data_IF_272262526402
#
_entry.id   IF_272262526402
#
_cell.length_a   1.000
_cell.length_b   1.000
_cell.length_c   1.000
_cell.angle_alpha   90.00
_cell.angle_beta   90.00
_cell.angle_gamma   90.00
#
_symmetry.space_group_name_H-M   'P 1'
#
loop_
_entity.id
_entity.type
_entity.pdbx_description
1 polymer ?
#
# COMPACT_ATOMS: atom_id res chain seq x y z
N UNK A 1 -4.59 4.15 -1.56
CA UNK A 1 -3.38 3.99 -0.77
C UNK A 1 -2.16 2.89 -0.75
N UNK A 2 -0.67 3.03 -0.54
CA UNK A 2 -0.24 1.34 -0.40
C UNK A 2 0.05 0.44 0.79
N UNK A 3 0.66 -0.12 1.34
CA UNK A 3 0.45 -1.25 1.78
C UNK A 3 1.11 -0.78 3.46
N UNK A 4 1.93 0.12 3.31
CA UNK A 4 1.96 0.72 4.69
C UNK A 4 1.38 1.50 5.22
N UNK A 5 0.70 2.42 4.43
CA UNK A 5 -0.09 4.08 5.21
C UNK A 5 -1.75 2.99 5.29
N UNK A 6 -1.77 2.22 4.95
CA UNK A 6 -3.27 1.15 5.03
C UNK A 6 -2.78 0.91 6.51
N UNK A 7 -1.79 -0.17 6.68
CA UNK A 7 -1.45 -1.47 7.54
C UNK A 7 -0.99 -1.20 9.08
N UNK A 8 -0.09 0.41 9.04
CA UNK A 8 0.81 0.87 10.34
C UNK A 8 0.12 0.94 11.40
N UNK A 9 -1.21 1.47 11.11
CA UNK A 9 -2.01 2.06 12.26
C UNK A 9 -2.66 0.65 13.19
N UNK A 10 -2.83 -0.50 12.92
CA UNK A 10 -3.27 -1.72 13.06
C UNK A 10 -2.16 -2.60 13.59
N UNK A 11 -0.54 -2.30 13.78
CA UNK A 11 0.20 -3.20 14.29
C UNK A 11 -0.18 -3.89 15.56
N UNK A 12 -1.13 -3.19 16.75
CA UNK A 12 -1.46 -4.14 17.43
C UNK A 12 -2.62 -5.41 17.05
N UNK A 13 -2.78 -5.55 16.13
CA UNK A 13 -4.34 -6.27 15.59
C UNK A 13 -3.29 -7.23 14.60
N UNK A 14 -2.68 -8.10 14.80
CA UNK A 14 -1.81 -8.72 13.41
C UNK A 14 -2.56 -9.08 12.09
N UNK A 15 -3.90 -9.87 12.31
CA UNK A 15 -4.14 -10.01 11.34
C UNK A 15 -5.72 -9.21 10.41
N UNK A 16 -5.65 -8.34 11.18
CA UNK A 16 -6.65 -6.57 10.88
C UNK A 16 -5.65 -6.23 9.71
N UNK A 17 -3.96 -5.82 10.48
CA UNK A 17 -2.62 -5.30 9.31
C UNK A 17 -2.80 -6.51 8.20
N UNK A 18 -2.80 -7.57 8.44
CA UNK A 18 -2.89 -8.20 7.19
C UNK A 18 -3.84 -8.42 5.98
N UNK A 19 -5.18 -8.47 6.86
CA UNK A 19 -6.10 -7.82 6.18
C UNK A 19 -6.57 -6.46 5.32
N UNK A 20 -5.46 -5.68 5.54
CA UNK A 20 -5.66 -4.66 5.29
C UNK A 20 -4.40 -4.52 3.47
N UNK A 21 -3.01 -5.18 4.13
CA UNK A 21 -2.52 -5.50 2.63
C UNK A 21 -3.18 -6.40 2.07
N UNK A 22 -4.25 -7.78 1.61
CA UNK A 22 -4.63 -8.26 1.25
C UNK A 22 -4.96 -7.89 -0.34
N UNK A 23 -5.60 -6.75 -0.80
CA UNK A 23 -6.22 -5.90 -1.68
C UNK A 23 -4.58 -5.90 -2.96
N UNK A 24 -3.47 -5.36 -1.80
CA UNK A 24 -2.30 -5.18 -2.50
C UNK A 24 -1.59 -6.15 -3.43
N UNK A 25 -1.32 -7.37 -2.20
CA UNK A 25 -1.09 -8.95 -2.59
C UNK A 25 -1.51 -9.45 -3.37
N UNK A 26 -3.08 -9.33 -3.81
CA UNK A 26 -3.66 -9.72 -4.72
C UNK A 26 -3.36 -9.18 -6.28
N UNK A 27 -3.19 -7.89 -6.48
CA UNK A 27 -2.86 -7.37 -7.44
C UNK A 27 -1.40 -7.62 -7.89
N UNK A 28 -0.83 -8.26 -6.92
CA UNK A 28 0.89 -9.03 -7.60
C UNK A 28 0.81 -10.85 -8.10
N UNK A 29 0.01 -11.12 -6.96
CA UNK A 29 -0.69 -12.29 -7.01
C UNK A 29 -1.10 -12.99 -8.16
N UNK A 30 -2.56 -12.62 -8.32
CA UNK A 30 -3.35 -12.63 -9.39
C UNK A 30 -5.09 -11.63 -8.95
N UNK A 31 -4.35 -10.91 -10.60
CA UNK A 31 -5.43 -9.79 -10.14
C UNK A 31 -6.57 -10.14 -10.37
N UNK A 32 -6.97 -11.45 -11.01
CA UNK A 32 -8.29 -11.84 -11.00
C UNK A 32 -8.83 -12.59 -10.12
N UNK A 33 -8.33 -13.09 -8.86
CA UNK A 33 -9.04 -12.94 -7.51
C UNK A 33 -9.10 -11.43 -6.61
N UNK A 34 -10.21 -11.58 -6.22
CA UNK A 34 -10.99 -9.86 -5.85
C UNK A 34 -11.76 -9.86 -4.67
N UNK A 35 -11.17 -9.51 -3.96
CA UNK A 35 -12.24 -9.17 -2.62
C UNK A 35 -12.59 -8.05 -3.23
N UNK A 36 -14.20 -7.78 -2.76
CA UNK A 36 -15.15 -6.80 -2.57
C UNK A 36 -15.54 -6.98 -1.44
N UNK A 37 -16.14 -5.46 -0.80
CA UNK A 37 -17.06 -5.19 -0.07
C UNK A 37 -18.08 -5.88 0.24
N UNK A 38 -19.67 -6.15 -0.74
CA UNK A 38 -19.85 -6.90 -0.61
C UNK A 38 -19.82 -8.78 -0.52
N UNK A 39 -18.91 -8.79 -0.66
CA UNK A 39 -18.26 -10.40 -0.45
C UNK A 39 -17.98 -10.75 0.90
N UNK A 40 -17.33 -9.76 1.45
CA UNK A 40 -16.58 -9.58 2.49
C UNK A 40 -17.23 -9.31 3.60
N UNK A 41 -18.53 -8.38 3.35
CA UNK A 41 -19.26 -8.13 4.38
C UNK A 41 -20.15 -9.33 4.61
N UNK A 42 -20.61 -10.22 3.16
CA UNK A 42 -21.66 -11.44 3.77
C UNK A 42 -20.66 -12.96 4.22
N UNK A 43 -18.93 -13.00 3.70
CA UNK A 43 -18.42 -13.73 5.01
C UNK A 43 -18.29 -13.39 6.18
N UNK A 44 -18.59 -11.76 6.57
CA UNK A 44 -18.42 -11.72 8.32
C UNK A 44 -19.92 -12.07 8.81
N UNK A 45 -20.74 -12.24 8.32
CA UNK A 45 -21.98 -12.73 8.81
C UNK A 45 -21.45 -14.14 9.43
N UNK A 46 -20.98 -14.97 8.82
CA UNK A 46 -20.64 -16.06 9.92
C UNK A 46 -19.23 -16.88 10.29
N UNK A 47 -17.98 -15.79 9.85
CA UNK A 47 -16.48 -15.67 10.30
C UNK A 47 -16.73 -15.35 11.50
N UNK A 48 -15.40 -15.85 12.29
CA UNK A 48 -15.10 -15.65 13.55
C UNK A 48 -13.52 -15.58 13.81
N UNK A 49 -13.08 -15.24 15.35
CA UNK A 49 -11.77 -15.35 15.29
C UNK A 49 -10.83 -14.71 14.23
N UNK A 50 -9.80 -15.29 13.83
CA UNK A 50 -8.75 -14.75 13.08
C UNK A 50 -9.45 -14.40 11.35
N UNK A 51 -10.22 -15.17 10.95
CA UNK A 51 -11.06 -15.02 9.90
C UNK A 51 -11.44 -13.60 9.64
N UNK A 52 -12.53 -13.56 11.05
CA UNK A 52 -13.28 -12.66 10.87
C UNK A 52 -12.30 -10.69 11.18
N UNK A 53 -11.58 -11.28 11.92
CA UNK A 53 -10.20 -9.88 11.92
C UNK A 53 -9.67 -9.73 10.65
N UNK A 54 -9.32 -10.49 9.44
CA UNK A 54 -8.58 -10.77 8.06
C UNK A 54 -9.77 -9.86 7.04
N UNK A 55 -10.81 -10.53 7.45
CA UNK A 55 -12.19 -10.24 6.88
C UNK A 55 -12.54 -8.15 6.91
N UNK A 56 -12.53 -8.21 8.24
CA UNK A 56 -12.29 -6.63 8.50
C UNK A 56 -11.63 -5.57 8.12
N UNK A 57 -10.34 -6.05 7.96
CA UNK A 57 -9.34 -5.34 7.56
C UNK A 57 -9.18 -5.47 6.22
N UNK A 58 -9.58 -6.30 5.41
CA UNK A 58 -10.14 -6.16 4.17
C UNK A 58 -11.02 -5.16 3.88
N UNK A 59 -12.11 -4.76 3.95
CA UNK A 59 -13.08 -4.11 4.32
C UNK A 59 -12.15 -2.63 4.82
N UNK A 60 -11.37 -2.44 5.56
CA UNK A 60 -10.45 -1.23 6.18
C UNK A 60 -9.94 -0.77 5.18
N UNK A 61 -9.28 -1.28 3.79
CA UNK A 61 -8.38 -1.31 2.61
C UNK A 61 -8.94 -0.57 2.14
N UNK A 62 -10.39 -1.51 1.82
CA UNK A 62 -11.03 -0.71 0.75
C UNK A 62 -11.90 0.27 0.76
N UNK A 63 -12.58 0.97 2.44
CA UNK A 63 -12.89 2.03 2.52
C UNK A 63 -11.82 3.29 2.44
N UNK A 64 -10.74 3.01 3.15
CA UNK A 64 -9.57 3.88 3.10
C UNK A 64 -9.30 4.04 1.46
N UNK A 65 -9.38 3.30 0.38
CA UNK A 65 -8.65 3.31 -0.89
C UNK A 65 -10.15 4.24 -1.27
N UNK A 66 -11.37 3.75 -1.00
CA UNK A 66 -12.46 4.91 -1.74
C UNK A 66 -12.30 6.18 -1.10
N UNK A 67 -11.86 6.44 0.20
CA UNK A 67 -12.15 7.53 0.71
C UNK A 67 -10.39 8.45 0.05
N UNK A 68 -9.29 7.81 -0.05
CA UNK A 68 -8.15 8.67 -0.62
C UNK A 68 -8.33 8.96 -1.71
N UNK A 69 -8.93 8.27 -2.89
CA UNK A 69 -8.92 8.76 -3.99
C UNK A 69 -9.93 9.95 -4.63
N UNK A 70 -10.82 10.02 -3.54
CA UNK A 70 -11.77 11.18 -3.32
C UNK A 70 -11.09 12.74 -2.83
N UNK A 71 -9.97 12.57 -2.33
CA UNK A 71 -9.29 13.69 -1.31
C UNK A 71 -9.22 14.47 -2.34
N UNK A 72 -9.11 16.14 -2.50
CA UNK A 72 -8.43 17.34 -3.33
C UNK A 72 -7.40 17.16 -3.29
N UNK A 73 -6.30 16.43 -2.03
CA UNK A 73 -4.99 16.49 -2.23
C UNK A 73 -4.61 15.43 -3.44
N UNK A 74 -5.07 13.96 -3.19
CA UNK A 74 -4.54 13.24 -3.99
C UNK A 74 -5.14 13.58 -5.32
N UNK A 75 -6.33 14.47 -5.71
CA UNK A 75 -6.27 14.95 -7.09
C UNK A 75 -5.51 15.87 -7.29
N UNK A 76 -4.95 16.73 -6.59
CA UNK A 76 -4.43 17.71 -6.99
C UNK A 76 -2.66 17.15 -7.09
N UNK A 77 -2.02 15.98 -6.22
CA UNK A 77 -0.68 15.44 -6.31
C UNK A 77 -0.65 14.61 -7.51
N UNK A 78 -1.83 13.56 -7.54
CA UNK A 78 -1.75 12.42 -8.58
C UNK A 78 -1.46 13.67 -9.85
N UNK A 79 -2.31 14.48 -10.34
CA UNK A 79 -2.43 15.65 -11.54
C UNK A 79 -0.78 15.97 -11.95
N UNK A 80 -0.29 16.81 -10.92
CA UNK A 80 1.05 17.32 -10.66
C UNK A 80 1.93 15.87 -11.03
N UNK A 81 2.35 15.33 -10.54
CA UNK A 81 2.66 14.17 -11.05
C UNK A 81 2.80 13.62 -12.36
N UNK A 82 1.17 13.25 -12.51
CA UNK A 82 0.98 13.05 -14.23
C UNK A 82 1.77 14.07 -15.38
N UNK A 83 1.56 15.47 -14.83
CA UNK A 83 2.26 16.37 -15.64
C UNK A 83 4.01 16.38 -15.78
N UNK A 84 4.67 15.56 -14.60
CA UNK A 84 5.97 15.35 -14.50
C UNK A 84 6.45 13.96 -15.23
N UNK A 85 5.37 13.57 -15.55
CA UNK A 85 6.02 12.33 -16.37
C UNK A 85 4.84 12.32 -17.83
N UNK A 86 4.74 13.23 -17.98
CA UNK A 86 4.42 13.78 -19.42
C UNK A 86 5.26 14.10 -20.21
N UNK A 87 5.96 14.91 -19.20
CA UNK A 87 7.03 15.74 -19.52
C UNK A 87 8.48 15.05 -19.36
N UNK A 88 8.52 14.05 -18.89
CA UNK A 88 10.03 13.23 -18.83
C UNK A 88 9.51 12.18 -19.57
N UNK A 89 8.61 11.39 -20.44
CA UNK A 89 8.02 10.94 -21.76
C UNK A 89 7.04 11.73 -22.76
N UNK A 90 7.75 12.60 -23.15
CA UNK A 90 7.10 12.97 -24.17
C UNK A 90 6.81 12.15 -25.83
N UNK A 91 7.05 11.31 -25.84
CA UNK A 91 6.85 10.47 -27.12
C UNK A 91 5.72 9.36 -26.26
N UNK A 92 4.79 9.54 -25.35
CA UNK A 92 4.17 8.66 -24.35
C UNK A 92 2.64 9.44 -24.48
N UNK A 93 1.14 9.33 -25.27
CA UNK A 93 0.61 10.48 -25.54
C UNK A 93 -0.85 9.40 -25.00
N UNK A 94 -0.54 8.45 -24.11
CA UNK A 94 -1.50 7.16 -23.52
C UNK A 94 -1.59 7.58 -21.95
N UNK A 95 -2.25 6.70 -21.76
CA UNK A 95 -2.96 6.71 -19.99
C UNK A 95 -1.83 6.75 -19.57
N UNK A 96 -0.84 5.89 -19.41
CA UNK A 96 0.59 5.78 -18.82
C UNK A 96 0.89 6.52 -17.86
N UNK A 97 1.37 7.95 -18.33
CA UNK A 97 1.59 9.46 -17.36
C UNK A 97 0.31 9.54 -16.29
N UNK A 98 -0.88 9.07 -16.85
CA UNK A 98 -1.76 9.46 -15.87
C UNK A 98 -2.00 8.00 -14.83
N UNK A 99 -1.44 7.02 -15.03
CA UNK A 99 -1.19 5.79 -14.02
C UNK A 99 -0.18 5.90 -13.15
N UNK A 100 0.78 6.41 -13.92
CA UNK A 100 1.81 6.70 -13.13
C UNK A 100 2.22 7.76 -12.00
N UNK A 101 0.98 9.07 -12.52
CA UNK A 101 1.09 10.20 -11.54
C UNK A 101 0.01 9.50 -10.15
N UNK A 102 -1.11 8.54 -10.64
CA UNK A 102 -1.55 7.88 -9.58
C UNK A 102 -0.87 7.16 -8.75
N UNK A 103 0.46 6.34 -9.18
CA UNK A 103 0.80 5.20 -8.17
C UNK A 103 1.60 5.33 -7.40
N UNK A 104 2.19 6.80 -8.24
CA UNK A 104 3.85 6.90 -7.62
C UNK A 104 3.15 8.09 -6.12
N UNK A 105 1.67 8.42 -6.44
CA UNK A 105 1.59 9.33 -5.20
C UNK A 105 1.25 8.36 -3.94
N UNK A 106 0.70 7.06 -3.97
CA UNK A 106 0.56 6.35 -2.94
C UNK A 106 2.05 5.55 -2.82
N UNK A 107 3.11 5.60 -3.78
CA UNK A 107 4.31 4.92 -3.01
C UNK A 107 5.04 5.64 -2.39
N UNK A 108 4.97 6.43 -2.95
CA UNK A 108 5.92 7.72 -2.13
C UNK A 108 5.67 8.40 -1.13
N UNK A 109 4.23 8.53 -0.99
CA UNK A 109 3.33 8.49 0.27
C UNK A 109 3.81 7.24 1.61
N UNK A 110 3.74 5.93 1.01
CA UNK A 110 4.61 5.28 2.14
C UNK A 110 6.27 5.76 2.19
N UNK A 111 6.53 6.02 0.83
CA UNK A 111 8.22 6.25 1.50
C UNK A 111 8.46 7.02 2.47
N UNK A 112 7.74 8.05 2.28
CA UNK A 112 7.85 9.53 3.45
C UNK A 112 7.27 8.99 4.51
N UNK A 113 6.03 8.48 4.91
CA UNK A 113 5.92 7.68 6.09
C UNK A 113 7.16 6.71 6.95
N UNK A 114 7.87 6.20 5.70
CA UNK A 114 8.73 5.16 6.06
C UNK A 114 10.27 6.05 7.03
N UNK A 115 10.23 6.98 6.18
CA UNK A 115 11.71 7.78 6.28
C UNK A 115 11.51 8.51 7.47
N UNK A 116 10.24 9.29 7.64
CA UNK A 116 9.73 9.52 9.00
C UNK A 116 10.59 8.58 10.29
N UNK A 117 10.36 7.38 10.40
CA UNK A 117 10.52 6.26 11.62
C UNK A 117 10.81 5.09 10.88
N UNK A 118 11.66 4.95 10.61
CA UNK A 118 12.32 3.53 9.67
C UNK A 118 12.34 2.22 10.56
N UNK A 119 12.39 2.23 12.40
CA UNK A 119 12.21 1.57 13.05
C UNK A 119 10.94 1.27 13.19
N UNK A 120 9.83 2.02 13.04
CA UNK A 120 8.59 1.60 13.15
C UNK A 120 8.07 0.38 11.49
N UNK A 121 9.08 0.49 10.58
CA UNK A 121 8.92 -0.48 9.26
C UNK A 121 8.76 -1.70 9.85
N UNK A 122 10.27 -1.85 10.92
CA UNK A 122 10.85 -3.39 11.29
C UNK A 122 9.64 -3.45 12.06
N UNK A 123 9.19 -3.03 12.93
CA UNK A 123 7.23 -3.40 13.67
C UNK A 123 6.54 -3.48 12.74
N UNK A 124 6.56 -2.87 11.45
CA UNK A 124 5.18 -3.84 10.84
C UNK A 124 5.83 -4.81 10.10
N UNK A 125 6.93 -4.85 9.78
CA UNK A 125 6.90 -6.57 9.29
C UNK A 125 7.39 -7.35 10.71
N UNK A 126 7.16 -7.36 11.20
CA UNK A 126 7.17 -8.31 12.63
C UNK A 126 5.54 -8.44 12.79
N UNK A 127 5.05 -7.75 12.83
CA UNK A 127 3.27 -8.40 12.94
C UNK A 127 2.99 -9.54 11.69
N UNK A 128 3.09 -9.57 10.69
CA UNK A 128 3.21 -10.59 10.09
C UNK A 128 4.14 -11.99 10.37
N UNK A 129 4.51 -12.21 11.45
CA UNK A 129 5.27 -13.55 11.76
C UNK A 129 4.18 -13.47 12.53
N UNK A 130 3.21 -12.97 13.32
CA UNK A 130 1.92 -13.54 13.84
C UNK A 130 1.08 -14.24 13.07
N UNK A 131 0.85 -13.97 11.96
CA UNK A 131 0.06 -14.86 10.67
C UNK A 131 0.15 -15.64 10.57
N UNK A 132 -0.75 -16.67 10.37
CA UNK A 132 -0.36 -18.22 9.07
C UNK A 132 -0.94 -17.37 7.85
N UNK A 133 -0.05 -17.69 6.83
CA UNK A 133 -0.30 -17.20 5.44
C UNK A 133 -1.06 -18.00 4.70
N UNK A 134 -1.44 -19.44 5.19
CA UNK A 134 -2.19 -20.28 4.98
C UNK A 134 -3.71 -20.48 4.83
N UNK A 135 -3.79 -19.53 6.69
CA UNK A 135 -5.10 -19.52 7.18
C UNK A 135 -5.43 -18.21 5.67
N UNK A 136 -4.48 -17.05 5.45
CA UNK A 136 -5.34 -16.03 4.92
C UNK A 136 -5.15 -16.34 3.65
N UNK A 137 -4.40 -17.45 2.55
CA UNK A 137 -5.18 -17.68 1.51
C UNK A 137 -6.18 -18.39 1.64
N UNK A 138 -6.79 -19.55 2.30
CA UNK A 138 -8.18 -20.36 2.85
C UNK A 138 -9.29 -18.78 2.78
N UNK A 139 -9.09 -17.94 3.60
CA UNK A 139 -9.91 -17.33 4.14
C UNK A 139 -10.31 -16.16 2.96
N UNK A 140 -9.04 -15.83 1.91
CA UNK A 140 -9.43 -14.82 1.11
C UNK A 140 -10.19 -15.38 -0.17
N UNK A 141 -9.59 -17.09 -0.36
CA UNK A 141 -10.37 -17.36 -1.48
C UNK A 141 -11.72 -17.95 -0.93
N UNK A 142 -12.49 -18.37 0.35
CA UNK A 142 -13.56 -18.28 0.49
C UNK A 142 -14.44 -17.43 0.76
N UNK A 143 -13.61 -15.55 0.85
CA UNK A 143 -14.34 -14.51 0.34
C UNK A 143 -13.87 -14.14 -1.07
N UNK A 144 -13.30 -14.25 -1.96
CA UNK A 144 -13.89 -14.54 -3.14
C UNK A 144 -14.45 -15.02 -3.87
N UNK A 145 -14.84 -16.02 -3.66
CA UNK A 145 -15.61 -17.48 -4.30
C UNK A 145 -14.85 -18.59 -5.15
N UNK A 146 -12.89 -18.24 -5.05
CA UNK A 146 -12.27 -18.97 -5.80
C UNK A 146 -10.78 -18.75 -5.07
N UNK A 147 -9.86 -20.15 -5.65
CA UNK A 147 -8.64 -19.68 -4.65
C UNK A 147 -7.70 -18.70 -5.25
N UNK A 148 -7.42 -18.50 -3.85
CA UNK A 148 -6.18 -17.53 -3.99
C UNK A 148 -4.63 -17.91 -4.12
N UNK A 149 -4.46 -19.34 -4.87
CA UNK A 149 -3.61 -19.78 -5.30
C UNK A 149 -1.96 -19.03 -5.27
N UNK A 150 -1.37 -19.13 -4.16
CA UNK A 150 0.18 -18.93 -4.34
C UNK A 150 0.24 -17.70 -3.54
N UNK A 151 -1.29 -16.81 -2.75
CA UNK A 151 -0.91 -16.01 -2.05
C UNK A 151 -0.30 -16.29 -0.36
N UNK A 152 0.17 -17.51 -0.08
CA UNK A 152 0.46 -18.11 0.90
C UNK A 152 2.04 -17.96 0.85
N UNK A 153 2.16 -18.16 -0.28
CA UNK A 153 3.73 -18.41 -0.08
C UNK A 153 4.44 -16.85 -0.82
N UNK A 154 3.83 -15.65 -1.27
CA UNK A 154 3.41 -14.26 -1.50
C UNK A 154 3.76 -13.94 -0.11
N UNK A 155 3.05 -13.63 0.97
CA UNK A 155 3.01 -13.53 2.55
C UNK A 155 4.32 -13.89 2.66
N UNK A 156 4.73 -15.43 2.67
CA UNK A 156 6.36 -15.36 2.99
C UNK A 156 7.01 -14.93 2.56
N UNK A 157 7.08 -14.25 1.09
CA UNK A 157 8.17 -13.00 0.73
C UNK A 157 7.96 -12.18 0.60
N UNK A 158 6.98 -11.29 0.86
CA UNK A 158 6.58 -10.11 1.58
C UNK A 158 7.49 -10.12 3.07
N UNK A 159 7.19 -10.85 3.96
CA UNK A 159 7.90 -10.70 5.19
C UNK A 159 9.30 -10.84 4.72
N UNK A 160 10.08 -11.76 4.03
CA UNK A 160 11.71 -12.07 4.25
C UNK A 160 12.11 -11.03 3.23
N UNK A 161 11.41 -10.47 2.04
CA UNK A 161 11.98 -9.73 1.14
C UNK A 161 12.27 -8.34 1.80
N UNK A 162 11.37 -7.64 1.99
CA UNK A 162 10.95 -6.57 3.29
C UNK A 162 11.43 -5.40 2.55
N UNK A 163 10.52 -5.80 0.93
CA UNK A 163 10.87 -4.62 -0.43
C UNK A 163 10.23 -3.28 -0.02
N UNK A 164 8.96 -2.96 0.61
CA UNK A 164 8.69 -1.49 1.46
C UNK A 164 10.04 -0.42 1.49
N UNK A 165 11.09 -0.72 1.76
CA UNK A 165 12.43 -0.75 2.38
C UNK A 165 13.31 0.09 1.27
N UNK A 166 12.87 -0.68 0.08
CA UNK A 166 13.45 0.19 -1.08
C UNK A 166 12.81 1.67 -1.52
N UNK A 167 11.71 1.53 -1.17
CA UNK A 167 10.84 3.03 -1.57
C UNK A 167 11.47 4.46 -0.76
N UNK A 168 11.96 4.34 -0.29
CA UNK A 168 12.94 5.25 0.32
C UNK A 168 14.25 5.97 -0.66
N UNK A 169 14.90 5.36 -1.42
CA UNK A 169 15.76 5.27 -2.42
C UNK A 169 15.02 5.51 -3.91
N UNK A 170 15.41 6.38 -4.60
CA UNK A 170 14.26 6.76 -6.03
C UNK A 170 14.73 5.72 -6.91
N UNK A 171 16.00 5.38 -6.64
CA UNK A 171 16.82 3.95 -8.24
C UNK A 171 16.07 2.73 -7.46
N UNK A 172 15.77 2.81 -6.24
CA UNK A 172 14.88 1.38 -6.19
C UNK A 172 13.85 1.75 -5.98
N UNK A 173 12.79 2.59 -5.89
CA UNK A 173 11.98 3.02 -6.33
C UNK A 173 11.80 2.57 -7.82
N UNK A 174 12.25 2.95 -8.46
CA UNK A 174 12.12 2.84 -10.38
C UNK A 174 12.15 1.82 -10.42
N UNK A 175 13.01 0.53 -9.49
CA UNK A 175 13.10 -0.39 -10.08
C UNK A 175 11.85 -1.34 -9.51
N UNK A 176 10.89 -1.12 -8.42
CA UNK A 176 10.09 -1.60 -7.89
C UNK A 176 8.85 -1.09 -8.86
N UNK A 177 8.85 0.07 -9.30
CA UNK A 177 7.76 0.22 -10.44
C UNK A 177 7.86 0.04 -11.86
N UNK A 178 8.75 -0.53 -12.13
CA UNK A 178 9.31 -1.22 -13.51
C UNK A 178 8.67 -2.58 -12.93
N UNK A 179 8.62 -3.38 -11.92
CA UNK A 179 7.83 -4.72 -11.73
C UNK A 179 6.62 -3.98 -11.75
N UNK A 180 5.75 -3.46 -11.11
CA UNK A 180 4.46 -3.23 -11.40
C UNK A 180 4.53 -2.73 -12.75
N UNK A 181 5.22 -2.34 -13.62
CA UNK A 181 4.59 -1.52 -14.66
C UNK A 181 4.43 -3.16 -15.70
N UNK A 182 5.78 -3.78 -15.97
CA UNK A 182 5.88 -5.22 -16.23
C UNK A 182 4.28 -6.07 -15.93
N UNK A 183 3.69 -6.16 -14.76
CA UNK A 183 2.45 -6.83 -14.83
C UNK A 183 1.20 -5.89 -15.32
N UNK A 184 1.34 -5.11 -15.29
CA UNK A 184 0.51 -4.34 -16.33
C UNK A 184 0.46 -4.48 -17.83
N UNK A 185 1.77 -5.04 -18.14
CA UNK A 185 2.49 -5.35 -19.83
C UNK A 185 2.57 -3.62 -20.40
N UNK A 186 3.20 -2.83 -19.62
CA UNK A 186 3.21 -1.65 -20.16
C UNK A 186 4.90 -1.77 -20.10
N UNK A 187 5.54 -0.79 -21.04
CA UNK A 187 6.98 -0.55 -20.93
C UNK A 187 7.43 -0.62 -19.76
N UNK A 188 8.45 -0.74 -19.33
CA UNK A 188 9.53 -0.39 -18.17
C UNK A 188 9.80 1.48 -18.24
N UNK A 189 10.25 2.28 -17.25
CA UNK A 189 10.89 3.81 -17.56
C UNK A 189 12.27 3.69 -17.75
N UNK A 190 12.82 4.37 -18.30
CA UNK A 190 13.82 4.30 -18.75
C UNK A 190 14.46 5.09 -17.26
N UNK A 191 16.09 5.33 -17.07
CA UNK A 191 16.97 5.93 -15.89
C UNK A 191 16.48 6.89 -15.76
N UNK A 192 16.42 8.03 -16.76
CA UNK A 192 15.92 9.43 -16.47
C UNK A 192 15.08 9.79 -15.76
N UNK A 193 14.04 9.11 -15.68
CA UNK A 193 12.64 9.10 -14.46
C UNK A 193 13.30 8.78 -13.42
N UNK A 194 13.83 9.03 -12.66
CA UNK A 194 14.28 9.08 -11.26
C UNK A 194 14.70 10.22 -11.34
N UNK A 195 14.44 11.14 -12.04
CA UNK A 195 15.03 12.49 -11.04
C UNK A 195 13.17 13.22 -11.64
N UNK A 196 12.27 12.25 -11.81
CA UNK A 196 11.03 12.74 -11.53
C UNK A 196 10.48 12.20 -10.28
N UNK A 197 10.96 10.96 -9.53
CA UNK A 197 10.86 10.64 -8.19
C UNK A 197 11.45 11.31 -7.73
N UNK A 198 12.90 11.53 -7.39
CA UNK A 198 13.43 12.66 -6.70
C UNK A 198 12.81 14.02 -6.31
N UNK A 199 11.89 14.22 -7.83
CA UNK A 199 11.07 15.54 -7.06
C UNK A 199 10.05 15.33 -6.68
N UNK A 200 9.31 14.44 -6.96
CA UNK A 200 8.08 13.49 -6.32
C UNK A 200 8.37 13.37 -4.73
N UNK A 201 9.36 13.13 -4.17
CA UNK A 201 9.03 12.88 -2.70
C UNK A 201 8.90 14.16 -1.76
N UNK A 202 9.67 14.96 -2.22
CA UNK A 202 9.46 16.69 -1.51
C UNK A 202 7.95 17.53 -2.01
N UNK A 203 7.28 16.84 -2.72
CA UNK A 203 6.18 17.66 -3.21
C UNK A 203 4.84 16.16 -2.48
N UNK A 204 5.19 14.95 -2.94
CA UNK A 204 4.42 14.36 -1.59
C UNK A 204 4.53 14.86 0.43
N UNK A 205 5.76 14.49 0.78
CA UNK A 205 5.96 14.92 1.85
C UNK A 205 5.45 16.90 2.45
N UNK A 206 5.65 17.21 1.15
CA UNK A 206 4.43 18.68 1.56
C UNK A 206 3.47 18.59 1.65
N UNK A 207 2.52 17.90 0.85
CA UNK A 207 1.28 17.64 0.71
C UNK A 207 0.72 16.54 1.74
N UNK A 208 1.54 15.27 2.52
CA UNK A 208 1.41 14.49 3.43
C UNK A 208 0.07 15.20 4.37
N UNK A 209 0.34 15.90 5.05
CA UNK A 209 -1.14 16.87 6.10
C UNK A 209 -2.54 16.82 5.33
N UNK A 210 -2.22 16.67 3.99
CA UNK A 210 -3.25 17.32 3.15
C UNK A 210 -3.80 15.63 2.90
N UNK A 211 -2.86 14.90 2.29
CA UNK A 211 -3.28 13.28 2.22
C UNK A 211 -3.93 12.63 2.88
N UNK A 212 -3.64 13.00 4.54
CA UNK A 212 -4.42 11.99 5.46
C UNK A 212 -4.95 13.24 6.44
N UNK A 213 -5.19 13.97 6.11
CA UNK A 213 -6.53 14.75 6.39
C UNK A 213 -7.78 14.39 6.57
N UNK A 214 -8.14 14.26 7.67
CA UNK A 214 -9.65 13.30 7.89
C UNK A 214 -9.88 11.80 7.41
N UNK A 215 -8.64 11.26 7.54
CA UNK A 215 -7.93 10.20 7.83
C UNK A 215 -8.81 9.08 9.24
N UNK A 216 -9.76 8.19 9.03
CA UNK A 216 -10.38 7.86 10.15
C UNK A 216 -9.61 7.40 11.48
N UNK A 217 -10.21 8.08 12.83
CA UNK A 217 -9.59 8.84 13.83
C UNK A 217 -9.07 7.24 14.84
N UNK A 218 -8.54 6.47 14.59
CA UNK A 218 -7.59 5.82 15.56
C UNK A 218 -6.40 6.62 14.99
N UNK A 219 -6.18 7.56 15.19
CA UNK A 219 -5.01 8.60 14.64
C UNK A 219 -3.80 8.16 15.55
N UNK A 220 -3.27 7.28 15.29
CA UNK A 220 -1.56 7.45 15.27
C UNK A 220 -1.39 8.44 14.92
N UNK A 221 -0.72 9.91 15.24
CA UNK A 221 -0.42 10.68 13.91
C UNK A 221 0.72 10.04 13.14
N UNK A 222 0.29 9.75 11.89
CA UNK A 222 1.05 8.65 11.19
C UNK A 222 2.31 9.70 10.29
N UNK A 223 2.27 10.90 11.06
CA UNK A 223 3.20 12.44 10.63
C UNK A 223 4.29 12.70 11.86
N UNK A 224 3.85 11.88 13.01
CA UNK A 224 4.27 12.10 14.20
C UNK A 224 5.69 11.00 14.82
N UNK A 225 6.46 11.11 14.58
CA UNK A 225 7.25 9.84 15.88
C UNK A 225 7.00 9.22 16.63
N UNK A 226 6.94 7.49 16.68
CA UNK A 226 6.19 6.95 18.41
C UNK A 226 6.88 7.54 19.19
N UNK A 227 6.18 8.06 19.84
CA UNK A 227 6.46 8.04 21.59
C UNK A 227 7.59 7.09 21.78
N UNK A 228 8.63 6.76 21.57
CA UNK A 228 9.35 5.74 22.33
C UNK A 228 9.20 4.89 23.95
N UNK A 229 8.31 5.64 24.72
CA UNK A 229 7.82 5.30 26.15
C UNK A 229 8.91 5.15 26.79
N UNK A 230 9.81 5.97 26.93
CA UNK A 230 10.99 5.84 27.20
C UNK A 230 10.52 7.45 28.60
N UNK A 231 9.63 6.79 29.85
CA UNK A 231 10.15 7.48 30.47
C UNK A 231 11.34 7.59 31.42
N UNK A 232 11.98 8.98 31.51
CA UNK A 232 13.07 9.17 32.27
C UNK A 232 13.19 8.95 33.31
N UNK A 233 14.39 8.26 34.24
CA UNK A 233 14.73 8.05 35.41
C UNK A 233 14.04 8.32 36.71
#
# INVERSE_FOLDING_TARGET
MNYYAHGVRWMDRPWYAAGTAVPDWLSVVDRQVRVRSKTTRRFLETAQGHEAELAQGILQHLEDDDWFHRTQAFAIVSERLTREFRQALPDDDGPRPHFLGHIVTELVLDAVLIARDPPRLERYYSVFDKVDPQLIETTVGAIAGKPAAGLAWFVTAFRHERFLSDYVDSRRLLRRLNQVLQRVKLEPLPDPVQAVLDRARPLVEAEAPGLLAGFPPRSLDLLAPLDDGVSPP
#
